data_IF_748835802312
#
_entry.id   IF_748835802312
#
_cell.length_a   1.000
_cell.length_b   1.000
_cell.length_c   1.000
_cell.angle_alpha   90.00
_cell.angle_beta   90.00
_cell.angle_gamma   90.00
#
_symmetry.space_group_name_H-M   'P 1'
#
loop_
_entity.id
_entity.type
_entity.pdbx_description
1 polymer ?
#
# COMPACT_ATOMS: atom_id res chain seq x y z
N UNK A 1 -21.90 24.44 53.76
CA UNK A 1 -21.68 22.95 53.71
C UNK A 1 -21.93 22.28 52.76
N UNK A 2 -21.54 21.81 51.40
CA UNK A 2 -22.11 21.54 50.53
C UNK A 2 -21.24 19.64 50.29
N UNK A 3 -22.36 19.37 50.17
CA UNK A 3 -21.64 17.45 49.82
C UNK A 3 -20.68 17.49 48.70
N UNK A 4 -19.49 16.74 48.51
CA UNK A 4 -18.86 16.09 47.83
C UNK A 4 -19.89 14.86 46.86
N UNK A 5 -19.79 15.11 45.52
CA UNK A 5 -20.35 13.90 44.59
C UNK A 5 -18.93 13.13 44.62
N UNK A 6 -18.86 11.70 44.57
CA UNK A 6 -18.12 10.94 44.64
C UNK A 6 -17.93 10.47 43.09
N UNK A 7 -16.88 9.98 42.75
CA UNK A 7 -16.43 9.32 41.63
C UNK A 7 -17.20 8.30 40.78
N UNK A 8 -18.08 8.64 40.46
CA UNK A 8 -18.65 7.58 39.47
C UNK A 8 -17.96 7.06 37.80
N UNK A 9 -18.34 6.18 37.70
CA UNK A 9 -18.09 5.25 36.92
C UNK A 9 -17.31 5.49 35.70
N UNK A 10 -15.80 4.80 36.20
CA UNK A 10 -14.46 4.76 34.90
C UNK A 10 -14.59 3.41 33.81
N UNK A 11 -15.72 2.54 34.27
CA UNK A 11 -16.06 1.10 34.00
C UNK A 11 -16.99 0.60 32.60
N UNK A 12 -17.35 1.84 32.18
CA UNK A 12 -18.31 1.94 30.92
C UNK A 12 -17.27 2.12 29.34
N UNK A 13 -16.22 3.25 29.30
CA UNK A 13 -15.63 3.92 28.36
C UNK A 13 -14.62 2.49 27.49
N UNK A 14 -13.75 1.72 28.76
CA UNK A 14 -12.97 0.73 28.60
C UNK A 14 -13.64 -0.52 27.76
N UNK A 15 -15.12 -0.85 28.43
CA UNK A 15 -15.56 -2.13 27.25
C UNK A 15 -16.10 -1.80 25.97
N UNK A 16 -16.45 -0.19 25.31
CA UNK A 16 -17.02 -0.25 24.44
C UNK A 16 -15.95 -0.19 23.87
N UNK A 17 -14.44 0.01 23.40
CA UNK A 17 -13.37 0.08 22.87
C UNK A 17 -12.81 -1.25 22.47
N UNK A 18 -13.11 -2.07 23.75
CA UNK A 18 -12.11 -3.49 23.53
C UNK A 18 -13.31 -4.21 22.41
N UNK A 19 -14.64 -4.24 22.67
CA UNK A 19 -15.77 -4.70 21.67
C UNK A 19 -15.58 -4.47 20.08
N UNK A 20 -15.02 -3.32 19.53
CA UNK A 20 -14.91 -2.60 18.24
C UNK A 20 -13.35 -3.37 17.46
N UNK A 21 -12.29 -4.06 18.35
CA UNK A 21 -11.18 -4.50 17.88
C UNK A 21 -10.47 -5.52 18.66
N UNK A 22 -10.21 -6.94 17.97
CA UNK A 22 -9.92 -7.83 17.99
C UNK A 22 -8.72 -8.14 17.27
N UNK A 23 -8.06 -9.24 17.69
CA UNK A 23 -6.97 -9.73 17.28
C UNK A 23 -7.14 -11.21 17.05
N UNK A 24 -6.59 -11.69 15.65
CA UNK A 24 -6.91 -13.15 15.17
C UNK A 24 -5.06 -13.36 14.72
N UNK A 25 -5.31 -14.63 14.89
CA UNK A 25 -3.88 -15.31 14.71
C UNK A 25 -4.25 -16.40 13.80
N UNK A 26 -3.31 -16.45 12.41
CA UNK A 26 -3.89 -16.76 11.38
C UNK A 26 -4.90 -17.02 10.53
N UNK A 27 -4.39 -17.43 8.78
CA UNK A 27 -5.63 -17.09 8.06
C UNK A 27 -7.21 -17.86 8.26
N UNK A 28 -6.52 -19.23 9.01
CA UNK A 28 -8.34 -19.95 9.17
C UNK A 28 -8.66 -19.06 10.37
N UNK A 29 -8.03 -18.97 11.30
CA UNK A 29 -9.31 -17.82 12.85
C UNK A 29 -9.37 -16.18 12.02
N UNK A 30 -8.82 -15.80 10.92
CA UNK A 30 -9.03 -14.59 10.31
C UNK A 30 -10.49 -14.70 9.35
N UNK A 31 -10.77 -16.00 8.57
CA UNK A 31 -11.62 -16.57 7.86
C UNK A 31 -12.88 -17.04 8.64
N UNK A 32 -12.72 -17.66 9.64
CA UNK A 32 -13.37 -17.81 10.68
C UNK A 32 -14.30 -17.07 11.26
N UNK A 33 -13.23 -15.71 11.55
CA UNK A 33 -13.98 -14.83 12.51
C UNK A 33 -14.79 -13.42 11.71
N UNK A 34 -13.56 -13.12 10.70
CA UNK A 34 -14.15 -11.87 9.71
C UNK A 34 -14.63 -12.15 8.29
N UNK A 35 -14.45 -13.43 7.84
CA UNK A 35 -15.54 -13.92 6.64
C UNK A 35 -16.80 -13.34 6.17
N UNK A 36 -17.70 -13.55 7.23
CA UNK A 36 -18.64 -12.66 7.27
C UNK A 36 -18.94 -11.01 6.47
N UNK A 37 -17.84 -10.65 7.22
CA UNK A 37 -17.44 -9.67 7.03
C UNK A 37 -17.22 -8.95 5.65
N UNK A 38 -16.52 -9.90 4.72
CA UNK A 38 -16.52 -9.86 3.28
C UNK A 38 -17.65 -10.23 2.59
N UNK A 39 -18.32 -10.78 2.92
CA UNK A 39 -20.04 -11.45 2.27
C UNK A 39 -21.03 -10.31 2.54
N UNK A 40 -20.55 -9.32 3.37
CA UNK A 40 -21.40 -7.66 3.40
C UNK A 40 -21.21 -6.52 2.92
N UNK A 41 -19.93 -7.12 2.29
CA UNK A 41 -19.39 -5.73 1.84
C UNK A 41 -20.41 -5.60 0.43
N UNK A 42 -20.76 -3.82 0.44
CA UNK A 42 -21.20 -3.26 -1.20
C UNK A 42 -20.74 -2.38 -1.92
N UNK A 43 -20.23 -1.65 -1.21
CA UNK A 43 -19.92 -0.44 -1.70
C UNK A 43 -18.62 -0.46 -2.28
N UNK A 44 -17.51 -0.78 -1.35
CA UNK A 44 -16.71 -0.33 -2.01
C UNK A 44 -14.86 -1.43 -0.97
N UNK A 45 -13.91 -2.28 -1.50
CA UNK A 45 -13.47 -3.25 -1.02
C UNK A 45 -11.78 -2.57 -1.14
N UNK A 46 -11.09 -2.76 -0.34
CA UNK A 46 -9.91 -1.48 -0.76
C UNK A 46 -9.20 -2.70 0.09
N UNK A 47 -7.76 -2.92 -0.80
CA UNK A 47 -6.65 -3.43 -0.33
C UNK A 47 -4.99 -3.03 -0.48
N UNK A 48 -4.38 -2.80 0.14
CA UNK A 48 -3.15 -2.61 -0.14
C UNK A 48 -1.93 -3.62 0.21
N UNK A 49 -1.71 -4.49 -0.38
CA UNK A 49 -0.71 -5.87 -0.51
C UNK A 49 1.06 -5.62 -0.45
N UNK A 50 1.67 -6.25 -0.33
CA UNK A 50 3.15 -6.44 -0.90
C UNK A 50 3.30 -7.25 -2.05
N UNK A 51 2.48 -8.21 -1.75
CA UNK A 51 2.39 -9.22 -3.12
C UNK A 51 1.25 -9.72 -2.71
N UNK A 52 0.81 -10.50 -4.13
CA UNK A 52 -0.76 -11.34 -4.07
C UNK A 52 -0.48 -12.52 -2.48
N UNK A 53 0.30 -12.91 -2.36
CA UNK A 53 1.05 -14.10 -1.13
C UNK A 53 0.12 -13.56 0.32
N UNK A 54 0.18 -11.99 0.61
CA UNK A 54 0.09 -11.34 1.81
C UNK A 54 -1.02 -11.53 2.40
N UNK A 55 -2.29 -11.85 1.55
CA UNK A 55 -3.71 -12.18 2.08
C UNK A 55 -4.07 -13.43 2.24
N UNK A 56 -3.46 -13.84 1.69
CA UNK A 56 -3.92 -15.91 1.33
C UNK A 56 -2.78 -16.54 1.26
N UNK A 57 -2.27 -17.26 1.80
CA UNK A 57 -0.92 -18.35 1.55
C UNK A 57 -1.77 -19.43 0.75
N UNK A 58 -2.55 -19.63 0.77
CA UNK A 58 -3.97 -20.42 0.07
C UNK A 58 -4.47 -20.19 -1.26
N UNK A 59 -4.37 -20.58 -2.45
CA UNK A 59 -4.58 -20.38 -3.65
C UNK A 59 -6.40 -20.10 -3.52
N UNK A 60 -6.67 -21.10 -2.75
CA UNK A 60 -8.12 -21.45 -2.87
C UNK A 60 -8.84 -20.45 -2.44
N UNK A 61 -8.52 -20.43 -1.10
CA UNK A 61 -8.68 -18.80 0.04
C UNK A 61 -9.20 -17.95 -1.13
N UNK A 62 -7.93 -17.37 -1.71
CA UNK A 62 -7.55 -16.49 -2.66
C UNK A 62 -8.75 -15.88 -3.45
N UNK A 63 -9.19 -17.21 -3.70
CA UNK A 63 -10.04 -17.67 -5.36
C UNK A 63 -11.21 -17.02 -4.89
N UNK A 64 -11.73 -17.91 -3.37
CA UNK A 64 -13.01 -17.70 -2.73
C UNK A 64 -13.26 -16.09 -2.72
N UNK A 65 -12.01 -15.59 -1.98
CA UNK A 65 -12.17 -14.07 -1.68
C UNK A 65 -12.61 -13.42 -2.81
N UNK A 66 -11.45 -13.04 -3.67
CA UNK A 66 -12.02 -13.03 -4.68
C UNK A 66 -13.57 -12.75 -5.58
N UNK A 67 -13.76 -13.47 -5.78
CA UNK A 67 -15.66 -14.23 -6.27
C UNK A 67 -16.45 -13.34 -5.58
N UNK A 68 -16.21 -13.02 -4.33
CA UNK A 68 -17.40 -12.71 -3.37
C UNK A 68 -16.80 -11.40 -3.65
N UNK A 69 -15.50 -10.38 -3.64
CA UNK A 69 -15.63 -9.25 -3.91
C UNK A 69 -15.41 -8.65 -4.90
N UNK A 70 -15.65 -9.73 -6.54
CA UNK A 70 -15.85 -8.98 -7.65
C UNK A 70 -16.60 -9.83 -8.28
N UNK A 71 -17.66 -10.23 -7.64
CA UNK A 71 -19.14 -10.53 -8.91
C UNK A 71 -19.11 -10.30 -10.23
N UNK A 72 -19.17 -11.00 -11.00
CA UNK A 72 -19.71 -10.18 -12.26
C UNK A 72 -21.14 -9.18 -12.39
N UNK A 73 -21.16 -7.90 -12.74
CA UNK A 73 -21.94 -7.17 -12.80
C UNK A 73 -22.74 -6.64 -11.56
N UNK A 74 -21.65 -6.47 -10.65
CA UNK A 74 -22.17 -5.33 -9.58
C UNK A 74 -21.63 -3.97 -10.09
N UNK A 75 -22.97 -3.11 -10.88
CA UNK A 75 -22.61 -1.63 -10.99
C UNK A 75 -23.01 -0.94 -9.59
N UNK A 76 -21.72 -0.32 -9.15
CA UNK A 76 -21.73 0.80 -8.52
C UNK A 76 -20.59 -0.10 -6.69
N UNK A 77 -20.14 -1.24 -7.51
CA UNK A 77 -19.20 -1.70 -6.54
C UNK A 77 -17.71 -1.58 -6.73
N UNK A 78 -16.85 -0.52 -5.88
CA UNK A 78 -15.51 -0.47 -6.32
C UNK A 78 -14.65 -1.00 -5.57
N UNK A 79 -13.02 -1.43 -6.22
CA UNK A 79 -12.16 -2.69 -5.80
C UNK A 79 -10.98 -1.29 -5.98
N UNK A 80 -10.43 -1.24 -5.16
CA UNK A 80 -8.82 -0.63 -5.22
C UNK A 80 -8.07 -1.22 -4.61
N UNK A 81 -6.89 -1.75 -5.52
CA UNK A 81 -5.58 -2.53 -4.95
C UNK A 81 -4.28 -1.53 -5.02
N UNK A 82 -3.84 -1.65 -4.04
CA UNK A 82 -2.46 -0.75 -4.22
C UNK A 82 -1.49 -1.63 -3.58
N UNK A 83 -0.58 -2.22 -4.58
CA UNK A 83 0.56 -2.90 -4.64
C UNK A 83 1.71 -2.27 -4.60
N UNK A 84 2.80 -3.39 -4.13
CA UNK A 84 4.32 -2.75 -4.22
C UNK A 84 5.00 -3.46 -5.74
N UNK A 85 5.59 -2.98 -5.55
CA UNK A 85 6.52 -3.44 -6.83
C UNK A 85 6.63 -4.80 -7.12
N UNK A 86 7.21 -5.61 -5.84
CA UNK A 86 7.20 -7.04 -5.73
C UNK A 86 6.04 -7.87 -6.39
N UNK A 87 4.88 -7.21 -6.21
CA UNK A 87 3.73 -7.86 -6.74
C UNK A 87 4.24 -7.74 -8.60
N UNK A 88 5.13 -7.39 -9.09
CA UNK A 88 5.53 -7.40 -10.46
C UNK A 88 6.34 -8.19 -10.73
N UNK A 89 7.31 -8.73 -9.78
CA UNK A 89 8.46 -9.64 -10.18
C UNK A 89 7.97 -10.65 -10.45
N UNK A 90 7.04 -11.29 -10.63
CA UNK A 90 6.66 -12.82 -11.28
C UNK A 90 5.54 -12.16 -12.03
N UNK A 91 5.56 -13.34 -12.93
CA UNK A 91 4.75 -13.35 -14.22
C UNK A 91 2.99 -13.86 -14.16
N UNK A 92 3.25 -15.02 -13.22
CA UNK A 92 1.75 -15.26 -12.99
C UNK A 92 1.35 -14.18 -12.39
N UNK A 93 1.98 -13.92 -11.29
CA UNK A 93 1.34 -12.28 -10.75
C UNK A 93 0.77 -11.07 -11.01
N UNK A 94 1.77 -10.91 -11.98
CA UNK A 94 1.61 -9.82 -13.18
C UNK A 94 -0.04 -10.10 -13.89
N UNK A 95 0.04 -10.99 -14.10
CA UNK A 95 -1.05 -11.86 -15.10
C UNK A 95 -2.02 -11.80 -14.34
N UNK A 96 -1.95 -12.19 -13.15
CA UNK A 96 -3.59 -12.07 -12.06
C UNK A 96 -4.01 -10.26 -11.99
N UNK A 97 -2.98 -9.62 -11.82
CA UNK A 97 -3.31 -8.51 -11.79
C UNK A 97 -3.87 -7.32 -12.68
N UNK A 98 -3.54 -8.13 -13.90
CA UNK A 98 -3.81 -7.57 -15.33
C UNK A 98 -5.70 -8.29 -15.41
N UNK A 99 -5.80 -9.19 -15.02
CA UNK A 99 -6.89 -9.97 -14.73
C UNK A 99 -8.14 -9.14 -14.09
N UNK A 100 -7.04 -9.01 -13.00
CA UNK A 100 -8.31 -7.98 -11.81
C UNK A 100 -8.55 -6.70 -12.84
N UNK A 101 -7.61 -6.01 -13.29
CA UNK A 101 -7.72 -4.99 -13.96
C UNK A 101 -8.98 -5.14 -14.72
N UNK A 102 -8.55 -5.63 -15.70
CA UNK A 102 -9.75 -6.37 -17.27
C UNK A 102 -10.97 -6.67 -16.64
N UNK A 103 -11.07 -6.82 -15.22
CA UNK A 103 -12.78 -6.87 -14.68
C UNK A 103 -13.02 -5.89 -13.59
N UNK A 104 -12.37 -4.78 -13.99
CA UNK A 104 -13.06 -3.32 -13.45
C UNK A 104 -12.21 -3.42 -12.51
N UNK A 105 -11.23 -3.76 -11.44
CA UNK A 105 -10.46 -3.88 -10.30
C UNK A 105 -9.66 -2.28 -10.74
N UNK A 106 -9.75 -1.02 -10.08
CA UNK A 106 -8.86 0.01 -10.17
C UNK A 106 -7.05 -0.62 -8.96
N UNK A 107 -6.36 -0.67 -9.98
CA UNK A 107 -4.80 -1.39 -9.56
C UNK A 107 -4.14 -0.63 -9.63
N UNK A 108 -3.30 -0.25 -8.33
CA UNK A 108 -2.01 0.76 -8.50
C UNK A 108 -0.57 0.28 -8.00
N UNK A 109 0.67 0.33 -8.43
CA UNK A 109 1.29 0.58 -8.06
C UNK A 109 2.38 1.55 -7.05
N UNK A 110 2.84 1.76 -5.57
CA UNK A 110 3.28 2.57 -4.35
C UNK A 110 4.99 1.81 -4.79
N UNK A 111 5.67 3.01 -5.30
CA UNK A 111 6.79 2.93 -5.10
C UNK A 111 7.49 3.38 -4.27
N UNK A 112 7.01 4.12 -2.91
CA UNK A 112 6.74 3.69 -0.99
C UNK A 112 6.74 2.47 -0.61
N UNK A 113 7.61 2.09 -0.05
CA UNK A 113 7.27 0.84 1.43
C UNK A 113 5.30 1.21 1.54
N UNK A 114 4.57 0.39 1.07
CA UNK A 114 3.63 0.48 1.74
C UNK A 114 3.29 0.72 3.65
N UNK A 115 2.39 2.01 3.90
CA UNK A 115 2.74 1.58 5.72
C UNK A 115 2.24 1.20 6.42
N UNK A 116 1.43 0.05 5.98
CA UNK A 116 0.53 -1.13 6.34
C UNK A 116 0.14 -2.16 5.20
N UNK A 117 0.50 -3.46 5.47
CA UNK A 117 -0.72 -4.05 4.66
C UNK A 117 -2.07 -4.52 5.30
N UNK A 118 -3.00 -3.69 4.31
CA UNK A 118 -4.58 -3.38 5.18
C UNK A 118 -5.38 -3.89 4.12
N UNK A 119 -6.20 -4.60 4.40
CA UNK A 119 -8.33 -4.58 3.63
C UNK A 119 -8.90 -3.51 4.70
N UNK A 120 -9.56 -2.72 4.02
CA UNK A 120 -10.79 -1.89 4.33
C UNK A 120 -12.10 -2.55 3.58
N UNK A 121 -13.00 -2.69 3.94
CA UNK A 121 -14.13 -2.62 3.69
C UNK A 121 -15.71 -1.81 4.07
N UNK A 122 -16.10 -1.10 2.62
CA UNK A 122 -17.12 -0.49 3.12
C UNK A 122 -16.83 1.01 3.72
N UNK A 123 -15.72 1.19 4.43
CA UNK A 123 -14.54 2.45 4.86
C UNK A 123 -15.76 2.11 6.54
N UNK A 124 -16.00 0.76 7.23
CA UNK A 124 -16.55 0.00 8.22
C UNK A 124 -15.23 -0.22 9.33
N UNK A 125 -14.96 -1.12 8.11
CA UNK A 125 -14.12 -2.26 9.01
C UNK A 125 -12.74 -2.20 8.36
N UNK A 126 -11.65 -2.40 9.21
CA UNK A 126 -10.03 -2.02 8.81
C UNK A 126 -9.79 -3.48 8.71
N UNK A 127 -8.93 -4.31 8.30
CA UNK A 127 -7.91 -5.37 8.82
C UNK A 127 -6.25 -5.32 8.79
N UNK A 128 -6.06 -5.17 9.44
CA UNK A 128 -4.78 -5.17 9.46
C UNK A 128 -3.49 -6.02 9.63
N UNK A 129 -2.34 -6.19 8.61
CA UNK A 129 -1.74 -7.72 8.53
C UNK A 129 -0.46 -7.37 9.18
N UNK A 130 -0.44 -7.87 10.73
CA UNK A 130 1.27 -8.14 11.28
C UNK A 130 1.80 -8.00 10.63
N UNK A 131 3.36 -8.47 11.16
CA UNK A 131 4.51 -8.99 10.31
C UNK A 131 4.11 -10.65 10.20
N UNK A 132 4.99 -11.34 9.51
CA UNK A 132 4.98 -12.79 9.50
C UNK A 132 5.66 -13.01 10.85
N UNK A 133 5.52 -14.18 11.42
CA UNK A 133 6.39 -14.94 12.16
C UNK A 133 6.15 -16.15 12.32
N UNK A 134 6.97 -17.51 12.58
CA UNK A 134 6.71 -18.67 12.69
C UNK A 134 5.60 -19.39 13.40
N UNK A 135 4.92 -18.45 14.45
CA UNK A 135 3.60 -19.00 15.03
C UNK A 135 2.18 -18.63 14.15
N UNK A 136 2.47 -18.22 12.75
CA UNK A 136 1.62 -17.58 12.04
C UNK A 136 0.97 -15.98 12.39
N UNK A 137 0.87 -15.71 11.21
CA UNK A 137 0.58 -13.99 11.45
C UNK A 137 -0.75 -13.65 12.23
N UNK A 138 -0.87 -12.39 12.52
CA UNK A 138 -2.07 -11.59 13.47
C UNK A 138 -2.37 -11.08 12.82
N UNK A 139 -3.60 -10.84 12.84
CA UNK A 139 -4.29 -9.55 12.35
C UNK A 139 -5.06 -8.60 13.09
N UNK A 140 -5.15 -7.50 12.98
CA UNK A 140 -6.08 -7.03 13.60
C UNK A 140 -7.59 -6.52 12.85
N UNK A 141 -8.58 -7.07 13.13
CA UNK A 141 -9.51 -6.39 12.60
C UNK A 141 -10.44 -5.30 14.01
N UNK A 142 -10.43 -3.99 13.40
CA UNK A 142 -11.62 -3.04 14.00
C UNK A 142 -12.73 -2.61 13.43
N UNK A 143 -13.63 -2.14 13.69
CA UNK A 143 -15.03 -1.93 13.33
C UNK A 143 -15.16 -0.37 13.95
N UNK A 144 -13.78 0.24 14.71
CA UNK A 144 -13.60 1.53 15.43
C UNK A 144 -14.29 2.72 14.38
N UNK A 145 -14.80 3.36 13.96
CA UNK A 145 -15.49 4.91 13.02
C UNK A 145 -13.63 5.59 13.23
N UNK A 146 -12.87 6.03 14.01
CA UNK A 146 -11.62 6.92 14.15
C UNK A 146 -10.73 6.41 13.60
N UNK A 147 -10.33 4.84 13.45
CA UNK A 147 -9.40 3.88 13.59
C UNK A 147 -9.42 3.46 12.17
N UNK A 148 -10.72 2.88 11.52
CA UNK A 148 -11.07 2.52 10.35
C UNK A 148 -10.71 4.33 9.42
N UNK A 149 -11.42 4.99 9.94
CA UNK A 149 -11.22 6.48 9.14
C UNK A 149 -9.92 6.88 8.90
N UNK A 150 -8.53 6.92 9.73
CA UNK A 150 -7.59 6.60 10.13
C UNK A 150 -6.45 6.10 8.83
N UNK A 151 -6.77 4.85 9.04
CA UNK A 151 -6.26 3.59 7.97
C UNK A 151 -6.21 4.08 6.50
N UNK A 152 -7.76 4.35 6.88
CA UNK A 152 -8.40 4.83 5.14
C UNK A 152 -7.56 5.76 4.54
N UNK A 153 -7.30 7.23 5.61
CA UNK A 153 -7.10 8.66 4.75
C UNK A 153 -5.82 7.87 4.44
N UNK A 154 -4.80 7.13 5.47
CA UNK A 154 -3.40 6.81 5.12
C UNK A 154 -3.49 6.19 3.86
N UNK A 155 -4.25 5.06 3.25
CA UNK A 155 -4.19 4.62 2.31
C UNK A 155 -4.71 5.27 0.90
N UNK A 156 -5.65 6.32 1.07
CA UNK A 156 -5.67 7.49 0.11
C UNK A 156 -4.74 8.14 0.07
N UNK A 157 -3.47 8.76 0.82
CA UNK A 157 -2.53 9.61 0.43
C UNK A 157 -1.65 8.32 -0.15
N UNK A 158 -1.80 7.20 0.32
CA UNK A 158 -0.63 6.50 -0.38
C UNK A 158 -1.02 5.73 -1.92
N UNK A 159 -2.52 5.97 -2.12
CA UNK A 159 -3.25 5.52 -3.22
C UNK A 159 -2.85 7.01 -4.31
N UNK A 160 -2.92 8.07 -4.13
CA UNK A 160 -2.94 9.23 -4.63
C UNK A 160 -1.69 9.17 -5.42
N UNK A 161 -0.47 9.42 -4.63
CA UNK A 161 0.78 8.60 -5.16
C UNK A 161 1.39 7.20 -5.82
N UNK A 162 0.67 6.86 -5.92
CA UNK A 162 0.55 5.47 -7.01
C UNK A 162 0.68 5.84 -8.38
N UNK A 163 0.95 5.05 -9.16
CA UNK A 163 1.17 4.98 -10.48
C UNK A 163 0.13 3.71 -10.64
N UNK A 164 -1.08 3.89 -11.92
CA UNK A 164 -1.76 2.68 -12.69
C UNK A 164 -0.75 1.90 -13.04
N UNK A 165 -1.46 0.55 -13.00
CA UNK A 165 -0.78 -0.77 -13.35
C UNK A 165 -0.24 -0.47 -14.91
N UNK A 166 -1.30 -0.02 -15.71
CA UNK A 166 -1.47 -0.09 -17.09
C UNK A 166 -0.04 1.03 -17.53
N UNK A 167 -0.16 1.88 -16.65
CA UNK A 167 1.04 2.83 -16.71
C UNK A 167 2.47 2.03 -16.35
N UNK A 168 2.71 1.22 -15.26
CA UNK A 168 3.48 0.60 -14.98
C UNK A 168 4.03 -0.49 -15.53
N UNK A 169 3.46 -1.05 -16.74
CA UNK A 169 3.35 -2.03 -17.10
C UNK A 169 3.51 -1.57 -18.93
N UNK A 170 3.54 -0.36 -19.10
CA UNK A 170 3.90 -0.10 -20.72
C UNK A 170 5.41 -0.02 -20.12
N UNK A 171 6.17 0.10 -19.25
CA UNK A 171 7.25 1.04 -18.96
C UNK A 171 7.25 2.33 -19.15
N UNK A 172 5.82 3.29 -18.81
CA UNK A 172 5.90 4.77 -18.87
C UNK A 172 6.72 5.35 -17.57
N UNK A 173 7.27 4.05 -16.72
CA UNK A 173 7.79 4.49 -15.67
C UNK A 173 9.43 3.83 -15.76
N UNK A 174 9.87 4.83 -16.31
CA UNK A 174 11.90 4.32 -16.66
C UNK A 174 11.96 3.55 -14.78
N UNK A 175 12.28 2.62 -15.60
CA UNK A 175 13.07 0.83 -14.73
C UNK A 175 14.61 2.05 -14.09
N UNK A 176 14.46 2.44 -13.33
CA UNK A 176 15.79 3.27 -12.11
C UNK A 176 16.69 1.77 -12.32
N UNK A 177 17.76 1.87 -12.95
CA UNK A 177 18.73 1.09 -12.54
C UNK A 177 19.25 1.69 -10.60
N UNK A 178 19.18 0.68 -9.82
CA UNK A 178 20.17 0.63 -8.50
C UNK A 178 21.03 2.18 -8.42
N UNK A 179 22.09 2.48 -9.02
CA UNK A 179 22.90 3.27 -8.92
C UNK A 179 22.00 4.94 -9.27
N UNK A 180 20.96 4.65 -10.34
CA UNK A 180 20.41 6.03 -10.74
C UNK A 180 19.26 6.18 -9.54
N UNK A 181 18.66 5.11 -8.81
CA UNK A 181 18.11 5.61 -7.42
C UNK A 181 19.07 6.51 -6.62
N UNK A 182 20.28 5.87 -6.30
CA UNK A 182 20.91 6.43 -5.40
C UNK A 182 21.09 8.19 -6.01
N UNK A 183 21.81 8.30 -7.31
CA UNK A 183 21.82 9.51 -7.50
C UNK A 183 20.53 10.34 -7.07
N UNK A 184 18.88 10.12 -7.84
CA UNK A 184 18.26 10.57 -7.41
C UNK A 184 17.85 11.07 -6.07
N UNK A 185 18.23 10.08 -4.95
CA UNK A 185 18.44 10.37 -3.59
C UNK A 185 19.42 11.59 -2.94
N UNK A 186 20.16 11.55 -3.85
CA UNK A 186 21.31 12.36 -3.41
C UNK A 186 21.03 13.68 -4.04
N UNK A 187 20.56 13.96 -5.32
CA UNK A 187 20.02 14.72 -6.15
C UNK A 187 18.49 15.53 -4.93
N UNK A 188 17.75 14.95 -4.29
CA UNK A 188 16.93 15.16 -3.05
C UNK A 188 17.13 15.25 -1.74
N UNK A 189 18.27 14.52 -1.68
CA UNK A 189 18.73 15.49 -0.39
C UNK A 189 19.88 16.97 -0.53
N UNK A 190 19.76 17.65 -1.55
CA UNK A 190 20.15 18.59 -1.60
C UNK A 190 21.76 18.80 -2.23
N UNK A 191 22.44 17.01 -2.12
CA UNK A 191 23.89 17.58 -2.05
C UNK A 191 24.63 18.35 -3.60
N UNK A 192 25.60 18.52 -3.30
CA UNK A 192 26.74 19.29 -4.19
C UNK A 192 27.14 17.82 -5.15
N UNK A 193 27.22 18.24 -6.23
CA UNK A 193 27.81 16.92 -7.24
C UNK A 193 29.12 16.52 -6.58
N UNK A 194 29.85 17.45 -6.05
CA UNK A 194 31.36 16.62 -5.23
C UNK A 194 31.09 15.87 -4.27
N UNK A 195 29.77 16.65 -3.13
CA UNK A 195 29.50 15.52 -2.16
C UNK A 195 28.69 14.49 -2.70
N UNK A 196 27.66 14.64 -3.59
CA UNK A 196 27.46 12.92 -3.72
C UNK A 196 28.41 12.17 -4.66
N UNK A 197 28.96 12.71 -5.89
CA UNK A 197 30.33 11.49 -6.05
C UNK A 197 31.02 10.98 -5.26
N UNK A 198 31.73 11.86 -4.20
CA UNK A 198 32.44 11.04 -3.01
C UNK A 198 31.03 9.94 -2.23
N UNK A 199 30.23 10.54 -2.10
CA UNK A 199 29.55 9.44 -1.06
C UNK A 199 29.33 8.19 -1.93
N UNK A 200 28.76 8.56 -3.32
CA UNK A 200 28.75 7.14 -4.06
C UNK A 200 29.80 6.26 -4.49
N UNK A 201 31.38 7.06 -4.02
CA UNK A 201 32.40 6.06 -4.02
C UNK A 201 32.82 6.40 -6.04
N UNK A 202 32.47 7.49 -6.89
CA UNK A 202 32.58 7.77 -8.32
C UNK A 202 33.51 8.86 -8.35
N UNK A 203 34.12 8.80 -9.53
CA UNK A 203 34.24 10.18 -10.09
C UNK A 203 33.39 11.49 -10.41
N UNK A 204 33.58 12.82 -9.73
CA UNK A 204 32.64 13.94 -10.35
C UNK A 204 32.10 13.71 -11.87
N UNK A 205 33.13 13.17 -13.06
CA UNK A 205 32.71 13.25 -14.19
C UNK A 205 31.99 12.65 -14.49
N UNK A 206 32.27 11.13 -14.12
CA UNK A 206 31.34 9.69 -14.11
C UNK A 206 29.55 10.02 -13.04
N UNK A 207 29.78 11.04 -12.10
CA UNK A 207 28.79 11.47 -11.39
C UNK A 207 27.66 12.00 -12.15
N UNK A 208 28.22 13.49 -12.90
CA UNK A 208 27.33 14.23 -13.79
C UNK A 208 27.09 13.57 -15.21
N UNK A 209 27.68 12.73 -15.61
CA UNK A 209 27.20 11.27 -16.83
C UNK A 209 25.96 10.82 -16.55
N UNK A 210 26.21 9.99 -15.69
CA UNK A 210 25.25 9.70 -14.60
C UNK A 210 23.68 10.45 -14.29
N UNK A 211 24.09 11.53 -13.84
CA UNK A 211 22.93 12.94 -13.99
C UNK A 211 22.18 13.14 -15.09
N UNK A 212 23.13 13.24 -16.36
CA UNK A 212 22.95 13.48 -17.67
C UNK A 212 21.72 12.10 -18.15
N UNK A 213 21.90 10.94 -17.73
CA UNK A 213 21.40 9.93 -18.51
C UNK A 213 19.99 9.65 -17.49
N UNK A 214 20.19 9.71 -15.83
CA UNK A 214 19.19 10.19 -15.36
C UNK A 214 17.63 11.04 -15.48
N UNK A 215 18.76 12.13 -15.77
CA UNK A 215 17.30 13.40 -16.47
C UNK A 215 16.85 12.61 -17.97
N UNK A 216 17.65 12.34 -19.15
CA UNK A 216 17.28 11.69 -19.90
C UNK A 216 16.18 10.82 -20.04
N UNK A 217 16.38 9.68 -19.00
CA UNK A 217 15.48 8.73 -18.73
C UNK A 217 14.27 9.02 -18.17
N UNK A 218 14.04 10.20 -17.61
CA UNK A 218 12.90 10.97 -16.75
C UNK A 218 12.43 12.12 -18.10
N UNK A 219 12.77 12.21 -19.28
CA UNK A 219 12.09 13.18 -20.46
C UNK A 219 12.44 14.56 -19.75
N UNK A 220 13.54 15.22 -18.76
CA UNK A 220 13.57 16.26 -17.82
C UNK A 220 14.53 16.86 -18.22
N UNK A 221 14.16 17.77 -18.28
CA UNK A 221 15.33 19.28 -19.28
C UNK A 221 16.25 19.87 -18.29
N UNK A 222 15.86 19.77 -16.56
CA UNK A 222 16.39 20.30 -15.76
C UNK A 222 16.58 19.17 -14.70
N UNK A 223 17.41 19.30 -13.44
CA UNK A 223 17.28 18.69 -12.32
C UNK A 223 16.15 18.92 -11.50
N UNK A 224 15.79 20.29 -11.02
CA UNK A 224 14.45 20.32 -10.78
C UNK A 224 13.37 20.00 -11.27
N UNK A 225 13.44 19.64 -12.77
CA UNK A 225 12.30 19.20 -13.62
C UNK A 225 12.55 17.43 -13.28
N UNK A 226 13.67 17.02 -12.98
CA UNK A 226 14.00 15.53 -12.97
C UNK A 226 13.24 15.04 -11.72
N UNK A 227 13.56 15.77 -10.56
CA UNK A 227 13.26 15.80 -9.36
C UNK A 227 11.42 15.60 -9.16
N UNK A 228 10.61 16.64 -9.81
CA UNK A 228 9.00 17.08 -10.06
C UNK A 228 8.91 15.76 -10.59
N UNK A 229 9.43 15.53 -11.25
CA UNK A 229 8.70 13.79 -12.69
C UNK A 229 9.22 12.47 -11.99
N UNK A 230 10.04 12.67 -11.44
CA UNK A 230 10.62 11.39 -10.11
C UNK A 230 9.45 11.52 -8.95
N UNK A 231 9.44 12.53 -8.26
CA UNK A 231 8.43 12.47 -7.68
C UNK A 231 6.98 11.94 -8.34
N UNK A 232 6.26 12.34 -9.34
CA UNK A 232 4.89 12.38 -10.30
C UNK A 232 5.23 10.33 -10.56
N UNK A 233 6.60 10.26 -10.74
CA UNK A 233 5.87 8.69 -11.15
C UNK A 233 6.72 7.83 -9.47
N UNK A 234 6.60 8.54 -8.83
CA UNK A 234 6.95 7.72 -7.71
C UNK A 234 8.84 7.37 -6.82
N UNK A 235 9.51 7.61 -7.97
CA UNK A 235 10.55 7.70 -7.91
C UNK A 235 11.90 8.14 -6.72
N UNK A 236 11.00 8.67 -6.03
CA UNK A 236 11.87 9.96 -5.15
C UNK A 236 12.26 9.55 -3.86
N UNK A 237 12.07 8.19 -3.04
CA UNK A 237 12.22 7.56 -1.98
C UNK A 237 13.11 6.82 -2.03
#
# INVERSE_FOLDING_TARGET
MLPFAGPGDGKHTERVADDQTSTVRGDAELIARAGHLFDAVREEFVCAARDLATWWSDPEARSAVTRRVLPPGTDGFTVRKLMSPLALADEAQRAHLRRLDAAGAQVRVSSAPLPHETIILDRRVAILAGQPSPLGREYTVTTSPVLVGGVYSLFTAAWEAAIDLGACLRGEVPELAPEAREILRALGAGLTDEAAARRLGTSLRTYRRRVAELMAALEAGSRFQAGVRAGELGLAH
#
